data_IF_190026028515
#
_entry.id   IF_190026028515
#
_cell.length_a   1.000
_cell.length_b   1.000
_cell.length_c   1.000
_cell.angle_alpha   90.00
_cell.angle_beta   90.00
_cell.angle_gamma   90.00
#
_symmetry.space_group_name_H-M   'P 1'
#
loop_
_entity.id
_entity.type
_entity.pdbx_description
1 polymer ?
#
# COMPACT_ATOMS: atom_id res chain seq x y z
N UNK A 1 4.90 35.10 12.23
CA UNK A 1 6.00 34.53 13.03
C UNK A 1 6.47 33.51 12.24
N UNK A 2 7.76 33.46 11.93
CA UNK A 2 8.69 32.38 10.91
C UNK A 2 9.67 31.83 12.26
N UNK A 3 9.56 30.46 11.50
CA UNK A 3 10.32 29.47 12.20
C UNK A 3 11.41 29.28 10.77
N UNK A 4 12.72 28.82 11.64
CA UNK A 4 14.18 28.78 11.06
C UNK A 4 14.77 27.51 11.35
N UNK A 5 14.54 26.62 10.43
CA UNK A 5 15.52 25.42 10.91
C UNK A 5 16.89 25.47 9.71
N UNK A 6 17.82 24.86 10.39
CA UNK A 6 19.41 24.09 9.14
C UNK A 6 19.79 22.87 9.99
N UNK A 7 20.23 22.40 9.60
CA UNK A 7 20.91 21.07 9.72
C UNK A 7 22.17 21.06 8.91
N UNK A 8 23.37 19.69 9.49
CA UNK A 8 24.12 19.95 8.01
C UNK A 8 23.97 19.80 6.81
N UNK A 9 22.92 18.98 6.47
CA UNK A 9 22.41 18.89 5.15
C UNK A 9 21.06 18.94 5.11
N UNK A 10 20.08 19.68 3.99
CA UNK A 10 18.65 19.76 3.92
C UNK A 10 18.50 18.82 2.76
N UNK A 11 17.63 17.89 2.63
CA UNK A 11 16.99 17.40 1.45
C UNK A 11 15.28 17.98 1.13
N UNK A 12 15.79 18.08 0.03
CA UNK A 12 13.99 18.73 -0.35
C UNK A 12 12.89 17.76 -1.21
N UNK A 13 12.98 16.36 -0.39
CA UNK A 13 12.38 15.58 -1.55
C UNK A 13 13.33 15.32 -2.55
N UNK A 14 14.22 15.64 -3.22
CA UNK A 14 14.75 15.55 -4.94
C UNK A 14 16.25 15.90 -4.87
N UNK A 15 16.88 16.32 -4.09
CA UNK A 15 17.87 16.94 -3.61
C UNK A 15 18.41 17.23 -2.41
N UNK A 16 19.69 16.97 -2.38
CA UNK A 16 20.67 17.19 -1.08
C UNK A 16 21.33 18.58 -1.39
N UNK A 17 20.86 19.41 -0.23
CA UNK A 17 21.97 20.46 0.13
C UNK A 17 22.67 20.44 0.94
N UNK A 18 24.16 20.84 0.22
CA UNK A 18 24.72 21.00 1.84
C UNK A 18 24.75 21.80 2.55
N UNK A 19 25.77 21.71 3.24
CA UNK A 19 25.60 22.63 4.80
C UNK A 19 25.59 24.83 4.31
N UNK A 20 25.09 25.41 5.21
CA UNK A 20 24.49 26.47 5.24
C UNK A 20 23.38 27.06 4.14
N UNK A 21 22.41 26.14 4.13
CA UNK A 21 21.23 26.48 3.97
C UNK A 21 20.18 26.19 5.32
N UNK A 22 18.92 27.22 5.05
CA UNK A 22 18.17 27.44 6.11
C UNK A 22 16.73 27.06 5.56
N UNK A 23 16.01 26.67 6.28
CA UNK A 23 14.50 25.72 5.91
C UNK A 23 13.73 27.06 6.75
N UNK A 24 12.44 28.03 5.97
CA UNK A 24 11.92 28.86 6.56
C UNK A 24 10.86 28.18 6.35
N UNK A 25 9.76 28.45 7.22
CA UNK A 25 8.36 28.09 7.56
C UNK A 25 7.45 29.29 8.19
N UNK A 26 6.24 29.48 7.59
CA UNK A 26 5.11 29.84 9.17
C UNK A 26 4.72 29.22 10.46
N UNK A 27 4.67 29.98 11.11
CA UNK A 27 4.26 29.14 12.53
C UNK A 27 3.67 27.71 12.68
N UNK A 28 2.68 27.41 11.64
CA UNK A 28 1.81 26.46 11.33
C UNK A 28 2.52 25.07 10.32
N UNK A 29 3.57 25.20 9.78
CA UNK A 29 4.74 24.49 9.21
C UNK A 29 4.29 24.66 8.02
N UNK A 30 3.65 25.53 7.50
CA UNK A 30 4.08 25.77 6.15
C UNK A 30 5.35 26.45 5.42
N UNK A 31 5.83 25.43 4.33
CA UNK A 31 7.15 25.84 3.77
C UNK A 31 7.31 27.22 3.07
N UNK A 32 8.19 28.64 3.38
CA UNK A 32 8.12 29.29 2.38
C UNK A 32 8.83 29.48 1.58
N UNK A 33 10.27 28.94 1.72
CA UNK A 33 11.46 29.21 1.06
C UNK A 33 13.34 27.98 1.68
N UNK A 34 13.61 27.61 0.78
CA UNK A 34 14.88 27.58 1.63
C UNK A 34 15.76 28.88 1.20
N UNK A 35 16.28 29.34 2.13
CA UNK A 35 17.23 30.21 1.93
C UNK A 35 19.02 30.26 2.15
N UNK A 36 19.51 30.61 1.31
CA UNK A 36 21.10 30.57 2.43
C UNK A 36 20.86 31.41 3.59
N UNK A 37 22.27 30.91 4.29
CA UNK A 37 22.09 31.00 5.81
C UNK A 37 22.66 32.63 5.86
N UNK A 38 23.16 33.29 4.79
CA UNK A 38 23.80 34.54 4.79
C UNK A 38 22.07 35.63 5.11
N UNK A 39 21.01 34.98 4.21
CA UNK A 39 20.30 35.69 4.18
C UNK A 39 19.02 35.32 5.26
N UNK A 40 19.20 34.63 5.64
CA UNK A 40 18.04 34.09 6.47
C UNK A 40 18.01 34.52 7.81
N UNK A 41 18.99 35.80 8.60
CA UNK A 41 19.13 36.49 9.48
C UNK A 41 18.63 35.68 10.58
N UNK A 42 18.94 36.65 11.92
CA UNK A 42 19.16 35.43 13.29
C UNK A 42 18.03 34.24 13.80
N UNK A 43 18.21 33.90 14.51
CA UNK A 43 16.92 33.08 15.49
C UNK A 43 16.67 31.75 14.68
N UNK A 44 18.08 30.90 14.22
CA UNK A 44 18.41 29.50 13.48
C UNK A 44 18.11 28.79 14.34
N UNK A 45 17.51 27.65 14.65
CA UNK A 45 17.32 26.37 15.28
C UNK A 45 18.25 25.63 14.37
N UNK A 46 19.00 24.90 14.98
CA UNK A 46 19.79 24.24 14.54
C UNK A 46 19.90 22.30 14.50
N UNK A 47 19.58 21.50 14.22
CA UNK A 47 19.99 19.93 14.07
C UNK A 47 20.85 19.47 13.73
N UNK A 48 21.21 18.07 14.49
CA UNK A 48 22.65 17.30 13.76
C UNK A 48 21.26 16.66 12.38
N UNK A 49 22.41 16.21 11.30
CA UNK A 49 22.14 15.00 10.63
C UNK A 49 21.46 15.44 9.33
N UNK A 50 20.36 15.22 8.70
CA UNK A 50 19.71 15.94 7.89
C UNK A 50 17.98 16.15 7.70
N UNK A 51 17.96 17.46 7.99
CA UNK A 51 16.44 17.76 7.23
C UNK A 51 15.91 17.39 6.46
N UNK A 52 14.50 16.77 6.41
CA UNK A 52 13.97 15.95 5.60
C UNK A 52 12.66 16.55 5.48
N UNK A 53 11.62 15.76 4.28
CA UNK A 53 10.26 16.03 4.23
C UNK A 53 10.22 14.32 5.07
N UNK A 54 8.70 14.66 5.81
CA UNK A 54 8.43 13.49 6.20
C UNK A 54 8.35 12.22 5.57
N UNK A 55 8.42 10.99 6.52
CA UNK A 55 7.99 9.51 4.98
C UNK A 55 6.69 9.47 4.71
N UNK A 56 6.62 8.91 4.20
CA UNK A 56 4.73 8.56 3.42
C UNK A 56 5.14 6.86 2.97
N UNK A 57 4.46 6.17 4.06
CA UNK A 57 3.75 4.71 3.94
C UNK A 57 2.83 4.58 2.78
N UNK A 58 3.01 3.87 1.54
CA UNK A 58 2.52 3.91 0.87
C UNK A 58 0.97 2.70 0.40
N UNK A 59 1.73 1.61 1.99
CA UNK A 59 0.81 0.89 1.90
C UNK A 59 0.90 0.22 2.74
N UNK A 60 0.18 0.06 3.81
CA UNK A 60 -0.15 -0.67 5.15
C UNK A 60 -1.20 -1.14 5.34
N UNK A 61 -1.39 -2.29 6.47
CA UNK A 61 -2.68 -2.60 6.82
C UNK A 61 -2.98 -2.65 8.90
N UNK A 62 -2.98 -1.46 9.13
CA UNK A 62 -3.25 -1.09 10.63
C UNK A 62 -4.08 -2.19 11.21
N UNK A 63 -5.51 -2.69 10.68
CA UNK A 63 -5.80 -3.10 11.26
C UNK A 63 -5.59 -4.59 11.97
N UNK A 64 -4.61 -4.96 11.13
CA UNK A 64 -3.40 -6.37 11.31
C UNK A 64 -2.34 -6.16 12.40
N UNK A 65 -2.28 -4.90 13.10
CA UNK A 65 -1.09 -4.78 13.86
C UNK A 65 -1.31 -5.80 15.46
N UNK A 66 -2.40 -5.61 15.70
CA UNK A 66 -2.54 -7.29 16.77
C UNK A 66 -1.79 -8.57 16.44
N UNK A 67 -1.40 -9.02 15.10
CA UNK A 67 -0.90 -10.23 14.71
C UNK A 67 0.40 -10.05 14.47
N UNK A 68 1.42 -8.98 15.20
CA UNK A 68 2.98 -9.36 15.20
C UNK A 68 3.17 -10.42 15.71
N UNK A 69 3.97 -10.94 14.97
CA UNK A 69 4.59 -12.15 15.48
C UNK A 69 4.15 -13.05 15.76
N UNK A 70 2.56 -13.20 15.68
CA UNK A 70 1.74 -14.62 15.35
C UNK A 70 2.03 -15.35 14.48
N UNK A 71 2.15 -14.92 13.41
CA UNK A 71 2.47 -15.53 12.47
C UNK A 71 3.76 -16.41 11.42
N UNK A 72 4.13 -17.35 11.35
CA UNK A 72 5.68 -17.91 11.29
C UNK A 72 6.47 -17.36 9.92
N UNK A 73 7.50 -16.86 10.02
CA UNK A 73 8.08 -16.61 8.60
C UNK A 73 8.15 -17.62 7.54
N UNK A 74 8.04 -17.08 6.03
CA UNK A 74 8.56 -17.92 4.97
C UNK A 74 7.67 -19.20 4.62
N UNK A 75 6.60 -19.48 4.74
CA UNK A 75 5.35 -19.80 4.89
C UNK A 75 4.63 -20.05 3.04
N UNK A 76 4.50 -19.07 2.53
CA UNK A 76 4.00 -18.52 1.19
C UNK A 76 2.79 -18.03 1.87
N UNK A 77 2.39 -17.41 0.53
CA UNK A 77 1.18 -16.52 0.95
C UNK A 77 -0.03 -17.13 1.09
N UNK A 78 -0.61 -18.24 0.61
CA UNK A 78 -1.67 -18.99 0.49
C UNK A 78 -1.58 -19.31 2.07
N UNK A 79 -0.63 -20.21 3.23
CA UNK A 79 -0.65 -20.24 4.07
C UNK A 79 -0.80 -19.07 5.01
N UNK A 80 0.06 -17.83 4.93
CA UNK A 80 -0.13 -16.75 5.13
C UNK A 80 -1.32 -16.11 5.48
N UNK A 81 -2.02 -16.03 4.40
CA UNK A 81 -3.49 -15.87 4.60
C UNK A 81 -4.37 -16.66 5.48
N UNK A 82 -4.23 -17.73 5.27
CA UNK A 82 -5.30 -18.95 5.79
C UNK A 82 -4.84 -18.25 7.67
N UNK A 83 -3.72 -18.54 7.95
CA UNK A 83 -3.63 -18.04 9.14
C UNK A 83 -4.25 -16.80 9.65
N UNK A 84 -3.71 -15.53 8.86
CA UNK A 84 -4.57 -14.22 8.99
C UNK A 84 -5.73 -14.61 9.53
N UNK A 85 -6.68 -15.13 8.32
CA UNK A 85 -8.35 -15.39 8.60
C UNK A 85 -8.10 -16.02 9.62
N UNK A 86 -7.07 -16.57 10.17
CA UNK A 86 -7.83 -17.97 11.87
C UNK A 86 -7.47 -16.69 12.39
N UNK A 87 -6.44 -16.10 12.71
CA UNK A 87 -6.07 -15.23 13.94
C UNK A 87 -6.61 -13.79 14.21
N UNK A 88 -7.25 -13.36 13.29
CA UNK A 88 -7.92 -11.90 12.97
C UNK A 88 -8.65 -11.32 14.13
N UNK A 89 -9.37 -12.69 14.53
CA UNK A 89 -10.25 -11.92 15.54
C UNK A 89 -9.76 -12.62 16.85
N UNK A 90 -9.87 -11.21 17.73
CA UNK A 90 -9.72 -10.82 19.02
C UNK A 90 -10.55 -9.67 19.31
N UNK A 91 -10.26 -9.23 20.52
CA UNK A 91 -11.34 -8.37 21.47
C UNK A 91 -11.28 -6.87 20.46
N UNK A 92 -12.28 -5.94 20.85
CA UNK A 92 -11.87 -4.59 19.82
C UNK A 92 -11.01 -4.11 20.63
N UNK A 93 -10.55 -4.08 21.90
CA UNK A 93 -9.62 -3.43 23.30
C UNK A 93 -8.56 -3.57 22.65
N UNK A 94 -7.84 -4.94 22.02
CA UNK A 94 -6.79 -5.57 21.62
C UNK A 94 -6.37 -5.16 20.69
N UNK A 95 -7.75 -4.58 19.57
CA UNK A 95 -7.04 -4.27 18.15
C UNK A 95 -6.86 -3.05 18.65
N UNK A 96 -7.61 -2.11 19.12
CA UNK A 96 -7.58 -0.77 19.52
C UNK A 96 -5.68 -0.61 19.83
N UNK A 97 -5.67 -1.17 20.83
CA UNK A 97 -4.63 -1.06 21.64
C UNK A 97 -3.17 -0.98 20.85
N UNK A 98 -3.52 -2.29 19.90
CA UNK A 98 -2.10 -2.92 19.06
C UNK A 98 -2.04 -1.86 17.65
N UNK A 99 -3.50 -1.11 17.46
CA UNK A 99 -3.17 0.04 16.36
C UNK A 99 -2.93 1.21 16.86
N UNK A 100 -3.09 1.44 18.16
CA UNK A 100 -2.44 2.98 18.81
C UNK A 100 -0.97 3.02 18.63
N UNK A 101 -0.73 1.79 19.09
CA UNK A 101 0.90 1.29 19.73
C UNK A 101 1.16 1.53 17.93
N UNK A 102 1.22 0.81 17.14
CA UNK A 102 1.87 0.67 15.87
C UNK A 102 1.42 2.45 15.44
N UNK A 103 0.56 3.37 15.17
CA UNK A 103 0.57 4.57 14.85
C UNK A 103 1.52 5.04 15.55
N UNK A 104 1.66 5.16 16.73
CA UNK A 104 2.97 6.13 17.82
C UNK A 104 4.04 5.87 16.86
N UNK A 105 4.29 4.36 16.72
CA UNK A 105 5.88 3.97 16.01
C UNK A 105 6.17 4.59 14.84
N UNK A 106 4.80 4.56 13.88
CA UNK A 106 4.89 5.46 12.48
C UNK A 106 5.40 6.58 12.75
N UNK A 107 4.62 7.43 13.75
CA UNK A 107 4.44 8.72 13.73
C UNK A 107 6.29 9.05 14.59
N UNK A 108 6.55 8.41 15.63
CA UNK A 108 7.98 8.62 16.13
C UNK A 108 9.20 8.39 14.92
N UNK A 109 8.81 7.69 14.00
CA UNK A 109 9.55 7.15 12.69
C UNK A 109 9.60 8.40 12.00
N UNK A 110 9.00 9.05 11.75
CA UNK A 110 8.71 10.59 10.55
C UNK A 110 7.93 10.29 9.92
N UNK A 111 6.83 8.93 9.81
CA UNK A 111 5.89 8.55 8.73
C UNK A 111 5.03 9.82 9.40
N UNK A 112 4.80 10.20 8.08
CA UNK A 112 3.40 12.23 7.80
C UNK A 112 2.07 11.63 7.27
N UNK A 113 2.35 10.61 6.30
CA UNK A 113 0.90 10.26 5.33
C UNK A 113 1.43 8.46 5.26
N UNK A 114 0.00 8.03 5.50
CA UNK A 114 0.27 6.51 4.61
C UNK A 114 -1.10 6.14 3.91
N UNK A 115 -1.03 5.30 2.92
CA UNK A 115 -1.91 4.46 2.14
C UNK A 115 -1.81 3.66 3.23
N UNK A 116 -3.61 3.09 3.90
CA UNK A 116 -3.81 2.14 4.24
C UNK A 116 -4.39 0.98 3.87
N UNK A 117 -4.91 -0.22 3.84
CA UNK A 117 -5.71 -1.08 3.70
C UNK A 117 -6.77 -1.35 4.77
N UNK A 118 -8.27 -0.89 4.46
CA UNK A 118 -9.42 -0.86 5.13
C UNK A 118 -10.23 -2.42 5.06
N UNK A 119 -10.55 -3.03 5.89
CA UNK A 119 -11.07 -4.38 5.41
C UNK A 119 -12.64 -3.82 6.50
N UNK A 120 -12.88 -3.12 7.57
CA UNK A 120 -13.45 -2.82 8.71
C UNK A 120 -13.69 -1.42 8.99
N UNK A 121 -14.24 -0.95 9.79
CA UNK A 121 -14.36 0.50 10.64
C UNK A 121 -13.49 0.60 11.62
N UNK A 122 -12.56 -0.69 12.40
CA UNK A 122 -12.23 -0.10 13.37
C UNK A 122 -11.13 0.84 13.76
N UNK A 123 -10.26 1.05 12.08
CA UNK A 123 -9.13 2.19 12.83
C UNK A 123 -10.04 3.71 12.32
N UNK A 124 -11.23 3.91 12.35
CA UNK A 124 -11.67 5.26 11.74
C UNK A 124 -11.06 5.72 13.16
N UNK A 125 -11.48 5.77 14.74
CA UNK A 125 -11.65 6.05 15.43
C UNK A 125 -9.80 7.21 15.70
N UNK A 126 -9.11 6.32 15.67
CA UNK A 126 -7.29 6.36 15.61
C UNK A 126 -7.36 7.39 14.72
N UNK A 127 -7.79 6.87 13.50
CA UNK A 127 -7.32 7.76 12.23
C UNK A 127 -8.00 9.58 12.22
N UNK A 128 -9.01 9.52 12.98
CA UNK A 128 -9.55 10.74 13.28
C UNK A 128 -8.58 11.40 14.34
N UNK A 129 -8.23 11.13 14.95
CA UNK A 129 -7.48 11.63 15.92
C UNK A 129 -5.85 12.07 15.28
N UNK A 130 -5.38 10.72 14.47
CA UNK A 130 -3.86 11.03 14.36
C UNK A 130 -3.63 12.36 13.62
N UNK A 131 -2.12 12.66 13.96
CA UNK A 131 -1.18 13.57 13.36
C UNK A 131 -0.58 13.03 11.95
N UNK A 132 -0.73 11.69 11.57
CA UNK A 132 -0.53 11.04 10.89
C UNK A 132 -1.98 11.10 8.86
N UNK A 133 -1.40 11.62 7.93
CA UNK A 133 -2.68 11.85 7.47
C UNK A 133 -2.60 10.47 6.50
N UNK A 134 -4.18 10.24 6.49
CA UNK A 134 -4.63 8.95 5.86
C UNK A 134 -5.47 9.06 4.45
N UNK A 135 -4.65 8.50 3.82
CA UNK A 135 -5.34 7.62 2.46
C UNK A 135 -6.00 6.16 3.00
N UNK A 136 -7.50 6.07 2.43
CA UNK A 136 -8.25 4.92 3.39
C UNK A 136 -8.47 4.03 2.16
N UNK A 137 -7.71 3.05 1.70
CA UNK A 137 -7.80 1.96 0.69
C UNK A 137 -9.37 0.82 1.58
N UNK A 138 -10.38 1.45 0.38
CA UNK A 138 -11.36 0.23 1.10
C UNK A 138 -11.70 -1.13 0.34
N UNK A 139 -10.91 -1.95 0.56
CA UNK A 139 -10.66 -3.16 0.23
C UNK A 139 -11.99 -4.07 -0.43
N UNK A 140 -12.03 -4.24 -1.89
CA UNK A 140 -13.49 -5.22 -2.42
C UNK A 140 -12.69 -6.38 -2.82
N UNK A 141 -12.71 -7.62 -2.25
CA UNK A 141 -13.10 -9.01 -2.47
C UNK A 141 -13.98 -9.98 -2.88
N UNK A 142 -14.05 -10.42 -3.94
CA UNK A 142 -14.83 -11.70 -4.25
C UNK A 142 -14.56 -12.27 -5.73
N UNK A 143 -14.50 -13.41 -5.60
CA UNK A 143 -13.47 -13.90 -7.09
C UNK A 143 -14.87 -14.56 -7.88
N UNK A 144 -16.78 -15.32 -7.16
CA UNK A 144 -17.35 -15.31 -8.24
C UNK A 144 -18.32 -14.20 -8.47
N UNK A 145 -18.13 -14.14 -9.74
CA UNK A 145 -18.81 -12.73 -10.59
C UNK A 145 -20.15 -12.70 -10.38
N UNK A 146 -21.41 -13.61 -9.66
CA UNK A 146 -22.64 -13.20 -9.46
C UNK A 146 -23.06 -12.76 -8.15
N UNK A 147 -21.13 -12.56 -7.69
CA UNK A 147 -21.74 -11.63 -5.76
C UNK A 147 -21.04 -10.53 -6.21
N UNK A 148 -20.33 -10.18 -7.17
CA UNK A 148 -19.66 -8.81 -7.54
C UNK A 148 -20.44 -7.46 -7.47
N UNK A 149 -21.77 -7.14 -7.18
CA UNK A 149 -22.54 -6.19 -7.07
C UNK A 149 -22.75 -5.89 -5.72
N UNK A 150 -22.77 -7.10 -4.90
CA UNK A 150 -23.28 -7.10 -3.44
C UNK A 150 -21.93 -7.34 -3.01
N UNK A 151 -20.69 -7.40 -3.32
CA UNK A 151 -19.73 -6.90 -2.59
C UNK A 151 -19.07 -5.70 -2.66
N UNK A 152 -19.24 -5.44 -4.19
CA UNK A 152 -18.61 -3.92 -3.81
C UNK A 152 -20.09 -2.96 -2.64
N UNK A 153 -20.90 -3.75 -3.27
CA UNK A 153 -22.13 -2.54 -2.63
C UNK A 153 -21.85 -2.72 -0.96
N UNK A 154 -21.55 -3.50 -0.29
CA UNK A 154 -20.82 -3.77 1.28
C UNK A 154 -19.54 -2.91 1.34
N UNK A 155 -18.75 -2.85 0.28
CA UNK A 155 -17.81 -1.95 0.83
C UNK A 155 -17.68 -0.55 0.60
N UNK A 156 -18.78 -0.35 -0.80
CA UNK A 156 -19.16 1.16 -0.75
C UNK A 156 -20.18 1.33 0.76
N UNK A 157 -20.82 1.09 1.31
CA UNK A 157 -21.28 1.11 2.64
C UNK A 157 -20.39 1.24 3.89
N UNK A 158 -19.48 0.78 3.90
CA UNK A 158 -18.26 1.03 4.62
C UNK A 158 -17.16 2.25 4.30
N UNK A 159 -16.94 2.85 2.82
CA UNK A 159 -16.54 3.89 2.58
C UNK A 159 -17.16 4.69 2.75
N UNK A 160 -18.69 4.59 3.47
CA UNK A 160 -19.32 5.94 3.63
C UNK A 160 -18.95 6.53 5.20
N UNK A 161 -18.86 5.60 5.73
CA UNK A 161 -18.10 5.84 7.39
C UNK A 161 -16.70 6.57 7.58
N UNK A 162 -15.85 5.98 6.17
CA UNK A 162 -14.72 7.43 6.11
C UNK A 162 -14.82 8.51 5.33
N UNK A 163 -13.77 9.13 5.79
CA UNK A 163 -13.51 10.68 5.41
C UNK A 163 -13.19 10.68 3.66
N UNK A 164 -14.34 10.89 3.37
CA UNK A 164 -14.79 10.72 1.29
C UNK A 164 -13.49 11.13 0.77
N UNK A 165 -13.07 11.97 1.33
CA UNK A 165 -11.71 12.92 0.57
C UNK A 165 -10.99 12.56 0.58
N UNK A 166 -10.57 11.15 1.51
CA UNK A 166 -9.17 11.00 1.83
C UNK A 166 -9.48 8.95 1.09
N UNK A 167 -10.20 8.73 0.69
CA UNK A 167 -10.68 7.64 1.06
C UNK A 167 -11.28 6.99 -0.62
N UNK A 168 -11.16 5.86 -0.73
CA UNK A 168 -11.35 5.18 -2.28
C UNK A 168 -11.79 3.33 -2.05
N UNK A 169 -12.59 3.02 -2.61
CA UNK A 169 -12.67 1.24 -3.28
C UNK A 169 -11.42 0.80 -3.66
N UNK A 170 -10.87 -0.35 -3.45
CA UNK A 170 -9.47 -1.05 -4.20
C UNK A 170 -9.80 -2.43 -4.49
N UNK A 171 -9.88 -2.92 -5.37
CA UNK A 171 -9.39 -4.44 -5.71
C UNK A 171 -8.62 -4.77 -4.44
N UNK A 172 -8.69 -5.90 -3.97
CA UNK A 172 -7.72 -6.77 -3.04
C UNK A 172 -6.72 -7.28 -3.87
N UNK A 173 -6.38 -8.44 -4.29
CA UNK A 173 -5.57 -8.91 -5.37
C UNK A 173 -6.36 -9.47 -6.70
N UNK A 174 -5.68 -9.59 -7.54
CA UNK A 174 -6.09 -10.54 -8.90
C UNK A 174 -7.30 -11.57 -8.57
N UNK A 175 -6.55 -12.65 -8.11
CA UNK A 175 -6.72 -14.09 -7.46
C UNK A 175 -7.81 -13.90 -6.11
N UNK A 176 -8.36 -12.65 -5.96
CA UNK A 176 -9.28 -12.67 -5.15
C UNK A 176 -11.08 -11.85 -5.31
N UNK A 177 -10.43 -10.98 -6.87
CA UNK A 177 -11.46 -10.37 -7.27
C UNK A 177 -11.78 -11.03 -8.69
N UNK A 178 -12.63 -10.75 -9.12
CA UNK A 178 -13.73 -11.44 -10.36
C UNK A 178 -12.91 -10.52 -11.83
N UNK A 179 -13.39 -10.72 -12.25
CA UNK A 179 -13.63 -10.04 -14.32
C UNK A 179 -14.98 -9.10 -14.22
N UNK A 180 -16.23 -9.14 -13.15
CA UNK A 180 -17.73 -8.45 -13.33
C UNK A 180 -16.52 -7.38 -11.88
N UNK A 181 -16.18 -7.78 -11.04
CA UNK A 181 -16.22 -6.70 -9.83
C UNK A 181 -14.85 -5.84 -10.05
N UNK A 182 -13.59 -6.14 -10.80
CA UNK A 182 -12.82 -4.98 -11.44
C UNK A 182 -13.66 -4.28 -12.68
N UNK A 183 -14.59 -4.40 -13.12
CA UNK A 183 -15.57 -3.85 -14.28
C UNK A 183 -15.88 -2.80 -13.49
N UNK A 184 -17.04 -3.22 -12.24
CA UNK A 184 -17.60 -1.94 -11.47
C UNK A 184 -16.61 -1.25 -10.68
N UNK A 185 -15.52 -1.84 -10.04
CA UNK A 185 -14.26 -1.19 -9.21
C UNK A 185 -13.68 0.17 -10.06
N UNK A 186 -13.30 0.04 -11.55
CA UNK A 186 -13.15 0.78 -12.94
C UNK A 186 -14.46 1.89 -12.71
N UNK A 187 -15.62 1.79 -12.52
CA UNK A 187 -16.06 2.46 -12.57
C UNK A 187 -16.27 3.82 -11.80
N UNK A 188 -16.29 2.94 -10.63
CA UNK A 188 -16.55 3.52 -8.85
C UNK A 188 -15.03 4.36 -8.60
N UNK A 189 -13.95 3.98 -9.44
CA UNK A 189 -12.73 4.92 -8.55
C UNK A 189 -11.91 5.53 -9.97
N UNK A 190 -12.95 6.33 -10.84
CA UNK A 190 -12.83 6.89 -12.16
C UNK A 190 -11.78 8.38 -11.29
N UNK A 191 -10.38 8.31 -11.96
CA UNK A 191 -9.33 9.88 -11.75
C UNK A 191 -8.82 9.33 -10.06
N UNK A 192 -9.45 8.24 -9.32
CA UNK A 192 -9.20 7.99 -7.79
C UNK A 192 -7.76 7.55 -7.95
N UNK A 193 -6.83 7.77 -6.68
CA UNK A 193 -5.30 6.51 -6.17
C UNK A 193 -6.13 4.97 -5.86
N UNK A 194 -5.64 4.15 -6.06
CA UNK A 194 -6.16 2.72 -5.68
C UNK A 194 -4.71 2.04 -5.79
N UNK A 195 -5.20 0.95 -4.50
CA UNK A 195 -4.07 -0.15 -4.55
C UNK A 195 -4.65 -1.38 -4.86
N UNK A 196 -3.63 -2.39 -5.50
CA UNK A 196 -3.95 -3.70 -5.39
C UNK A 196 -2.39 -4.54 -4.67
N UNK A 197 -2.64 -5.37 -4.60
CA UNK A 197 -1.78 -6.70 -4.01
C UNK A 197 -1.33 -7.27 -5.97
N UNK A 198 -0.35 -7.54 -6.06
CA UNK A 198 0.42 -8.12 -7.66
C UNK A 198 1.72 -8.71 -7.18
N UNK A 199 1.09 -9.71 -8.27
CA UNK A 199 2.68 -10.74 -8.03
C UNK A 199 3.16 -10.70 -6.91
N UNK A 200 2.39 -11.12 -5.72
CA UNK A 200 3.11 -11.38 -4.58
C UNK A 200 3.86 -12.70 -4.43
N UNK A 201 3.09 -13.41 -5.14
CA UNK A 201 3.67 -15.00 -5.39
C UNK A 201 3.42 -15.74 -6.44
N UNK A 202 4.64 -16.62 -7.11
CA UNK A 202 4.51 -17.05 -7.97
C UNK A 202 3.13 -18.02 -8.71
N UNK A 203 2.83 -18.65 -7.59
CA UNK A 203 1.29 -19.05 -7.80
C UNK A 203 0.20 -18.29 -8.39
N UNK A 204 0.30 -17.30 -8.47
CA UNK A 204 -0.50 -16.07 -8.55
C UNK A 204 -0.39 -15.75 -10.45
N UNK A 205 1.00 -15.65 -10.63
CA UNK A 205 1.31 -16.08 -12.49
C UNK A 205 0.34 -17.09 -12.82
N UNK A 206 1.01 -18.49 -12.33
CA UNK A 206 0.70 -20.04 -12.62
C UNK A 206 -0.67 -20.09 -12.43
N UNK A 207 -1.66 -19.28 -11.51
CA UNK A 207 -3.06 -19.89 -11.42
C UNK A 207 -3.75 -18.60 -13.18
N UNK A 208 -3.21 -17.38 -13.63
CA UNK A 208 -3.80 -16.70 -14.47
C UNK A 208 -3.14 -17.35 -15.88
N UNK A 209 -1.80 -17.99 -15.69
CA UNK A 209 -1.40 -18.34 -16.76
C UNK A 209 -2.05 -20.01 -17.39
N UNK A 210 -2.15 -20.84 -16.65
CA UNK A 210 -2.66 -22.22 -16.45
C UNK A 210 -3.65 -22.79 -15.65
N UNK A 211 -4.33 -21.99 -14.93
CA UNK A 211 -5.36 -22.42 -14.01
C UNK A 211 -4.87 -23.47 -13.01
N UNK A 212 -3.24 -23.24 -12.41
CA UNK A 212 -2.28 -24.34 -11.52
C UNK A 212 -1.93 -23.64 -10.47
N UNK A 213 -1.45 -24.15 -9.65
CA UNK A 213 -0.95 -23.70 -8.19
C UNK A 213 -1.34 -23.97 -7.36
N UNK A 214 -0.99 -22.73 -6.04
CA UNK A 214 -1.89 -23.46 -4.39
C UNK A 214 -2.61 -22.95 -4.73
N UNK A 215 -3.23 -21.66 -5.23
CA UNK A 215 -4.09 -20.93 -5.55
C UNK A 215 -5.70 -21.80 -5.03
N UNK A 216 -5.63 -22.92 -6.17
CA UNK A 216 -6.78 -24.42 -6.46
C UNK A 216 -6.85 -24.65 -4.57
N UNK A 217 -5.99 -24.82 -4.13
CA UNK A 217 -5.94 -25.41 -2.17
C UNK A 217 -6.67 -24.64 -1.61
N UNK A 218 -6.51 -23.38 -2.13
CA UNK A 218 -6.79 -21.95 -1.21
C UNK A 218 -8.49 -21.68 -1.43
N UNK A 219 -8.94 -21.98 -3.19
CA UNK A 219 -10.30 -21.85 -3.12
C UNK A 219 -11.13 -23.23 -2.64
N UNK A 220 -9.83 -24.53 -2.73
CA UNK A 220 -11.14 -25.69 -2.46
C UNK A 220 -11.83 -25.14 -0.92
N UNK A 221 -10.86 -24.89 -0.12
CA UNK A 221 -10.42 -24.39 1.61
C UNK A 221 -11.25 -23.84 1.70
N UNK A 222 -12.02 -23.10 0.99
CA UNK A 222 -12.64 -21.92 1.62
C UNK A 222 -13.92 -22.23 0.86
N UNK A 223 -14.07 -23.02 0.20
CA UNK A 223 -15.38 -23.73 -0.37
C UNK A 223 -15.85 -22.38 -1.42
N UNK A 224 -14.92 -22.26 -2.70
CA UNK A 224 -15.46 -21.13 -3.42
C UNK A 224 -15.27 -22.03 -4.84
N UNK A 225 -16.08 -21.84 -5.60
CA UNK A 225 -16.52 -22.30 -7.06
C UNK A 225 -15.88 -21.30 -7.66
N UNK A 226 -14.82 -21.96 -8.55
CA UNK A 226 -13.55 -21.12 -9.60
C UNK A 226 -14.04 -22.23 -10.81
N UNK A 227 -15.01 -23.01 -11.33
CA UNK A 227 -15.58 -23.57 -12.10
C UNK A 227 -15.45 -22.47 -13.41
N UNK A 228 -15.97 -21.59 -13.08
CA UNK A 228 -16.14 -20.34 -14.13
C UNK A 228 -15.25 -19.74 -14.66
N UNK A 229 -13.53 -19.88 -13.52
CA UNK A 229 -12.70 -19.50 -14.12
C UNK A 229 -11.84 -19.82 -15.67
N UNK A 230 -11.42 -18.89 -15.87
CA UNK A 230 -10.81 -19.61 -17.81
C UNK A 230 -9.22 -18.34 -17.79
N UNK A 231 -8.30 -19.27 -17.67
CA UNK A 231 -7.02 -18.67 -17.37
C UNK A 231 -6.35 -18.15 -18.96
N UNK A 232 -5.80 -16.72 -18.59
CA UNK A 232 -5.72 -16.00 -19.79
C UNK A 232 -4.74 -16.25 -20.51
N UNK A 233 -3.45 -17.02 -20.26
CA UNK A 233 -2.00 -17.45 -20.83
C UNK A 233 -1.24 -15.92 -20.26
N UNK A 234 -1.55 -15.17 -19.74
CA UNK A 234 -1.08 -14.36 -19.72
C UNK A 234 -0.30 -14.37 -17.60
N UNK A 235 0.62 -13.46 -17.45
CA UNK A 235 0.96 -12.85 -16.57
C UNK A 235 -0.60 -12.16 -15.46
N UNK A 236 -0.83 -12.34 -14.01
CA UNK A 236 -1.43 -11.94 -12.98
C UNK A 236 -1.72 -10.32 -13.96
N UNK A 237 -0.55 -9.41 -13.58
CA UNK A 237 -0.46 -8.41 -13.98
C UNK A 237 -1.10 -8.11 -15.39
N UNK A 238 -0.71 -8.76 -16.49
CA UNK A 238 -1.46 -8.34 -17.92
C UNK A 238 -2.54 -8.69 -18.01
N UNK A 239 -3.18 -9.26 -16.64
CA UNK A 239 -4.61 -9.82 -16.83
C UNK A 239 -5.45 -8.75 -16.10
N UNK A 240 -4.79 -8.29 -14.66
CA UNK A 240 -5.88 -7.44 -14.50
C UNK A 240 -5.76 -5.81 -14.69
N UNK A 241 -4.11 -5.29 -15.26
CA UNK A 241 -4.25 -3.91 -15.54
C UNK A 241 -5.28 -3.76 -16.34
N UNK A 242 -5.29 -4.07 -17.73
CA UNK A 242 -6.25 -3.36 -19.14
C UNK A 242 -7.95 -2.98 -18.44
N UNK A 243 -8.33 -3.81 -16.99
CA UNK A 243 -9.82 -3.07 -16.67
C UNK A 243 -9.84 -1.77 -16.20
N UNK A 244 -8.31 -1.21 -15.57
CA UNK A 244 -8.16 -0.15 -14.98
C UNK A 244 -8.45 1.61 -16.46
N UNK A 245 -9.36 1.82 -16.85
CA UNK A 245 -9.45 2.60 -18.47
C UNK A 245 -9.63 4.08 -17.54
N UNK A 246 -9.98 4.47 -16.29
CA UNK A 246 -10.70 5.65 -16.31
C UNK A 246 -9.46 6.72 -15.91
N UNK A 247 -8.57 6.45 -15.66
CA UNK A 247 -7.51 7.57 -15.45
C UNK A 247 -7.19 7.08 -13.77
N UNK A 248 -7.34 6.06 -13.41
CA UNK A 248 -6.99 5.79 -11.92
C UNK A 248 -5.09 6.10 -11.95
N UNK A 249 -5.09 6.46 -10.54
CA UNK A 249 -3.11 6.21 -10.22
C UNK A 249 -3.49 4.80 -9.32
N UNK A 250 -2.94 4.33 -9.44
CA UNK A 250 -2.61 2.42 -9.34
C UNK A 250 -1.55 2.47 -8.63
N UNK A 251 -1.42 1.79 -7.27
CA UNK A 251 -0.07 1.38 -6.66
C UNK A 251 -0.31 -0.07 -6.46
N UNK A 252 0.76 -0.53 -7.70
CA UNK A 252 0.62 -2.26 -7.30
C UNK A 252 1.60 -3.13 -6.71
N UNK A 253 1.13 -3.51 -4.97
CA UNK A 253 1.54 -3.81 -3.86
C UNK A 253 2.54 -5.54 -4.45
N UNK A 254 3.66 -5.50 -3.45
CA UNK A 254 4.65 -6.10 -3.74
C UNK A 254 5.49 -6.50 -4.77
N UNK A 255 4.85 -7.03 -6.09
CA UNK A 255 5.66 -7.59 -7.44
C UNK A 255 6.91 -8.32 -7.73
N UNK A 256 7.20 -9.27 -6.52
CA UNK A 256 8.02 -9.88 -6.46
C UNK A 256 8.12 -10.79 -7.26
N UNK A 257 7.23 -11.19 -8.50
CA UNK A 257 7.55 -12.29 -9.59
C UNK A 257 6.44 -11.10 -10.69
N UNK A 258 7.44 -9.86 -10.72
CA UNK A 258 7.29 -9.11 -11.84
C UNK A 258 8.12 -9.42 -13.09
N UNK A 259 8.34 -9.72 -14.45
CA UNK A 259 9.43 -9.46 -15.27
C UNK A 259 9.38 -8.39 -16.68
N UNK A 260 10.36 -8.39 -17.03
CA UNK A 260 10.54 -7.61 -17.88
C UNK A 260 9.36 -7.14 -19.12
N UNK A 261 8.78 -8.61 -19.37
CA UNK A 261 7.92 -7.79 -20.62
C UNK A 261 6.59 -7.66 -19.63
N UNK A 262 5.95 -8.05 -18.21
CA UNK A 262 5.04 -7.06 -17.44
C UNK A 262 5.74 -5.46 -17.49
N UNK A 263 6.77 -5.39 -17.22
CA UNK A 263 7.28 -3.92 -16.93
C UNK A 263 6.64 -3.17 -18.36
N UNK A 264 7.67 -4.15 -19.63
CA UNK A 264 7.10 -3.50 -20.87
C UNK A 264 5.67 -3.10 -21.14
N UNK A 265 4.82 -4.26 -20.74
CA UNK A 265 3.42 -4.23 -20.85
C UNK A 265 2.66 -3.23 -20.52
N UNK A 266 3.55 -2.55 -18.93
CA UNK A 266 3.05 -1.58 -18.20
C UNK A 266 2.99 -0.24 -18.99
N UNK A 267 4.22 0.40 -19.59
CA UNK A 267 4.32 1.04 -20.71
C UNK A 267 3.49 1.38 -21.85
N UNK A 268 2.97 0.28 -22.36
CA UNK A 268 1.85 0.24 -23.40
C UNK A 268 0.15 0.49 -22.89
N UNK A 269 0.64 0.96 -21.53
CA UNK A 269 -1.05 0.98 -20.52
C UNK A 269 -1.04 1.96 -21.04
N UNK A 270 -1.92 3.02 -20.60
CA UNK A 270 -2.51 4.51 -20.64
C UNK A 270 -2.73 4.57 -18.82
N UNK A 271 -2.00 4.24 -17.67
CA UNK A 271 -1.95 4.02 -16.35
C UNK A 271 -0.81 4.66 -16.03
N UNK A 272 -1.23 5.24 -14.91
CA UNK A 272 -0.21 6.06 -13.72
C UNK A 272 -0.28 4.76 -12.56
N UNK A 273 1.00 3.93 -13.32
CA UNK A 273 1.31 3.03 -11.81
C UNK A 273 2.59 3.22 -11.19
N UNK A 274 2.35 2.70 -10.19
CA UNK A 274 3.38 3.29 -9.13
C UNK A 274 3.81 2.07 -8.59
N UNK A 275 4.97 1.24 -8.47
CA UNK A 275 5.09 0.05 -8.25
C UNK A 275 5.70 0.22 -6.49
N UNK A 276 4.94 -0.27 -5.21
CA UNK A 276 5.17 -0.74 -4.22
C UNK A 276 5.76 -1.52 -3.87
N UNK A 277 6.99 -1.49 -3.05
CA UNK A 277 7.84 -2.50 -2.49
C UNK A 277 7.55 -2.31 -1.24
N UNK A 278 7.45 -3.47 -0.41
CA UNK A 278 7.18 -3.87 0.24
C UNK A 278 8.14 -5.06 1.06
N UNK A 279 9.13 -4.80 1.02
CA UNK A 279 10.59 -5.29 1.32
C UNK A 279 10.63 -6.60 2.33
N UNK A 280 10.65 -6.15 3.46
CA UNK A 280 10.03 -7.10 4.70
C UNK A 280 9.21 -7.76 4.96
N UNK A 281 7.78 -7.30 4.44
CA UNK A 281 6.80 -8.19 4.26
C UNK A 281 7.06 -9.66 2.97
N UNK A 282 7.72 -9.30 1.82
CA UNK A 282 8.02 -9.96 0.81
C UNK A 282 8.73 -11.03 1.48
N UNK A 283 10.11 -10.84 2.06
CA UNK A 283 10.72 -11.41 2.84
C UNK A 283 10.29 -12.29 3.60
N UNK A 284 9.55 -11.82 4.70
CA UNK A 284 8.28 -12.34 5.69
C UNK A 284 7.71 -13.61 4.93
N UNK A 285 7.21 -13.38 4.26
CA UNK A 285 6.27 -14.29 3.78
C UNK A 285 6.83 -15.38 2.56
N UNK A 286 7.25 -15.05 1.44
CA UNK A 286 7.83 -15.78 0.33
C UNK A 286 9.43 -15.66 0.45
N UNK A 287 10.11 -15.22 1.35
CA UNK A 287 11.38 -14.96 1.37
C UNK A 287 11.94 -14.58 -0.03
N UNK A 288 11.36 -13.79 -1.01
CA UNK A 288 11.81 -13.29 -2.10
C UNK A 288 11.86 -11.80 -2.05
N UNK A 289 12.79 -10.98 -2.88
CA UNK A 289 12.36 -9.46 -3.36
C UNK A 289 11.87 -9.05 -4.68
N UNK A 290 11.72 -8.18 -5.15
CA UNK A 290 10.90 -7.83 -6.30
C UNK A 290 12.62 -7.59 -6.91
N UNK A 291 12.63 -7.13 -8.73
CA UNK A 291 13.35 -7.40 -9.53
C UNK A 291 14.05 -5.52 -9.22
N UNK A 292 14.36 -4.78 -8.41
CA UNK A 292 14.03 -3.17 -8.28
C UNK A 292 15.00 -2.86 -8.99
N UNK A 293 16.54 -3.25 -9.45
CA UNK A 293 17.21 -3.14 -10.38
C UNK A 293 16.53 -2.93 -11.96
N UNK A 294 15.89 -3.98 -12.12
CA UNK A 294 14.92 -3.80 -13.39
C UNK A 294 14.18 -3.25 -13.69
N UNK A 295 13.35 -2.60 -12.64
CA UNK A 295 12.09 -1.41 -12.20
C UNK A 295 12.94 0.18 -12.69
N UNK A 296 14.50 0.20 -11.70
CA UNK A 296 14.65 1.57 -12.03
C UNK A 296 15.64 1.64 -13.10
N UNK A 297 15.97 0.48 -14.15
CA UNK A 297 15.95 0.52 -15.52
C UNK A 297 15.45 1.06 -16.16
N UNK A 298 14.34 0.84 -16.02
CA UNK A 298 12.95 1.08 -16.52
C UNK A 298 12.15 2.06 -16.28
N UNK A 299 12.76 3.26 -15.71
CA UNK A 299 12.59 4.48 -15.05
C UNK A 299 10.60 4.07 -14.73
N UNK A 300 10.58 2.97 -14.05
CA UNK A 300 9.65 3.00 -13.46
C UNK A 300 9.49 3.63 -11.60
N UNK A 301 8.20 3.87 -11.64
CA UNK A 301 7.76 4.78 -10.28
C UNK A 301 7.72 3.71 -9.36
N UNK A 302 8.84 4.03 -8.50
CA UNK A 302 8.80 3.09 -7.21
C UNK A 302 8.29 3.87 -5.87
N UNK A 303 7.70 3.15 -5.10
CA UNK A 303 7.68 4.21 -3.63
C UNK A 303 7.75 2.77 -2.59
N UNK A 304 7.52 2.90 -1.42
CA UNK A 304 7.88 2.22 -0.66
C UNK A 304 6.62 1.76 0.25
N UNK A 305 5.84 0.72 0.77
CA UNK A 305 5.39 0.52 1.90
C UNK A 305 5.63 -0.65 2.49
N UNK A 306 4.94 -0.84 3.60
CA UNK A 306 5.54 -1.82 5.12
C UNK A 306 4.01 -2.88 5.07
N UNK A 307 3.47 -3.07 4.62
CA UNK A 307 2.16 -4.12 4.48
C UNK A 307 2.10 -3.94 6.20
N UNK A 308 1.73 -5.63 6.55
CA UNK A 308 1.03 -5.34 8.08
C UNK A 308 2.40 -5.84 9.10
N UNK A 309 1.75 -5.59 10.35
CA UNK A 309 2.64 -6.21 11.41
C UNK A 309 2.47 -7.81 11.34
N UNK A 310 1.45 -8.47 11.08
CA UNK A 310 1.31 -9.61 10.54
C UNK A 310 2.59 -10.25 9.50
N UNK A 311 2.89 -9.38 9.10
CA UNK A 311 4.35 -9.98 8.02
C UNK A 311 5.68 -8.96 8.47
N UNK A 312 5.83 -8.10 9.30
CA UNK A 312 6.63 -7.67 9.58
C UNK A 312 7.26 -6.82 10.92
N UNK A 313 8.10 -6.66 11.53
CA UNK A 313 8.78 -6.22 12.63
C UNK A 313 8.41 -4.97 12.75
N UNK A 314 7.91 -4.12 11.63
CA UNK A 314 7.67 -2.53 12.10
C UNK A 314 7.31 -2.04 10.76
N UNK A 315 6.45 -0.75 10.94
CA UNK A 315 5.52 -0.11 10.05
C UNK A 315 6.51 1.02 9.84
N UNK A 316 7.68 1.27 10.12
CA UNK A 316 8.54 2.19 9.27
C UNK A 316 10.13 1.63 8.65
#
# INVERSE_FOLDING_TARGET
MYQKFSAANIFTGYKLLGPGHVLLTHADGTILEIAKIENAGDDIQYFEGILCPGFVNAHCHIELSHLKGKIPEKTGLVEFVQQVMKLRHVTEEEKAAAMQKAEAKMYESGIVAVGDICNTADSITLKNKSKIRWHNFIEVSGFVDSTAKKRLAEMLELLRQFAVKNSSVCPHAPYSVSKNLFALINIHTKGQVISIHNQETKAENDFYQNKSGNFLNLYKSLGIDIGGFEPTGKTSLQSWLPFFTQGQNIIAVHNNFINNEDVLFTKSQNNKLHFCLCANANRYIENVLPPVNSLIKNNCSIVIGTDSLASNYALS
#
